data_IF_275856216588
#
_entry.id   IF_275856216588
#
_cell.length_a   1.000
_cell.length_b   1.000
_cell.length_c   1.000
_cell.angle_alpha   90.00
_cell.angle_beta   90.00
_cell.angle_gamma   90.00
#
_symmetry.space_group_name_H-M   'P 1'
#
loop_
_entity.id
_entity.type
_entity.pdbx_description
1 polymer ?
#
# COMPACT_ATOMS: atom_id res chain seq x y z
N UNK A 1 0.45 -19.56 -26.42
CA UNK A 1 0.95 -18.11 -26.61
C UNK A 1 1.16 -17.70 -24.51
N UNK A 2 2.70 -17.69 -24.81
CA UNK A 2 3.41 -17.61 -23.36
C UNK A 2 2.93 -16.41 -22.48
N UNK A 3 2.03 -16.74 -21.50
CA UNK A 3 1.34 -15.35 -20.09
C UNK A 3 2.54 -15.42 -19.07
N UNK A 4 3.90 -15.29 -19.44
CA UNK A 4 4.86 -14.97 -18.19
C UNK A 4 4.66 -13.75 -17.68
N UNK A 5 4.37 -12.77 -18.47
CA UNK A 5 4.00 -11.40 -17.17
C UNK A 5 3.34 -11.15 -16.33
N UNK A 6 1.69 -12.07 -16.62
CA UNK A 6 1.22 -12.04 -15.77
C UNK A 6 1.04 -13.59 -14.71
N UNK A 7 1.91 -14.39 -14.81
CA UNK A 7 1.59 -15.20 -14.10
C UNK A 7 0.73 -15.76 -12.89
N UNK A 8 1.94 -14.93 -12.33
CA UNK A 8 1.17 -14.37 -10.18
C UNK A 8 0.34 -14.09 -10.44
N UNK A 9 -0.50 -13.35 -11.40
CA UNK A 9 -1.52 -12.32 -11.35
C UNK A 9 -2.60 -13.49 -11.33
N UNK A 10 -2.76 -14.57 -12.33
CA UNK A 10 -3.80 -15.15 -12.39
C UNK A 10 -4.05 -16.49 -11.33
N UNK A 11 -2.51 -16.75 -11.19
CA UNK A 11 -2.34 -17.78 -10.03
C UNK A 11 -2.93 -17.85 -8.85
N UNK A 12 -2.37 -16.06 -8.31
CA UNK A 12 -3.31 -15.56 -7.18
C UNK A 12 -4.56 -15.15 -7.03
N UNK A 13 -5.41 -15.12 -8.29
CA UNK A 13 -7.04 -15.09 -8.62
C UNK A 13 -7.56 -16.42 -8.38
N UNK A 14 -6.91 -17.31 -8.60
CA UNK A 14 -7.10 -18.55 -8.59
C UNK A 14 -7.46 -18.97 -7.14
N UNK A 15 -6.06 -18.90 -6.67
CA UNK A 15 -6.16 -19.58 -5.27
C UNK A 15 -6.86 -19.10 -3.82
N UNK A 16 -7.49 -17.66 -4.55
CA UNK A 16 -8.33 -16.70 -3.58
C UNK A 16 -9.71 -17.43 -4.05
N UNK A 17 -10.04 -17.51 -5.38
CA UNK A 17 -11.19 -17.98 -5.47
C UNK A 17 -11.42 -19.73 -4.95
N UNK A 18 -10.35 -20.59 -4.85
CA UNK A 18 -10.05 -22.33 -4.02
C UNK A 18 -10.41 -21.53 -2.71
N UNK A 19 -9.99 -21.19 -2.55
CA UNK A 19 -9.82 -20.38 -0.85
C UNK A 19 -11.20 -20.16 -0.22
N UNK A 20 -12.06 -19.85 -0.94
CA UNK A 20 -13.54 -19.38 -0.58
C UNK A 20 -14.63 -19.89 -1.34
N UNK A 21 -14.35 -21.43 -1.76
CA UNK A 21 -15.34 -22.31 -2.72
C UNK A 21 -16.57 -22.91 -1.54
N UNK A 22 -16.24 -22.89 -0.28
CA UNK A 22 -17.68 -23.09 0.68
C UNK A 22 -17.83 -22.06 1.39
N UNK A 23 -18.08 -21.07 1.19
CA UNK A 23 -18.66 -19.85 1.14
C UNK A 23 -19.73 -19.40 0.40
N UNK A 24 -20.35 -19.75 0.94
CA UNK A 24 -22.07 -19.76 -0.01
C UNK A 24 -22.63 -18.07 -0.17
N UNK A 25 -22.05 -17.25 0.31
CA UNK A 25 -22.23 -15.74 0.29
C UNK A 25 -21.29 -15.36 -0.85
N UNK A 26 -19.89 -16.03 -1.01
CA UNK A 26 -19.39 -15.47 -2.55
C UNK A 26 -19.34 -16.11 -3.85
N UNK A 27 -20.43 -16.72 -3.25
CA UNK A 27 -19.95 -17.71 -4.94
C UNK A 27 -20.55 -16.78 -6.26
N UNK A 28 -21.31 -15.95 -6.22
CA UNK A 28 -20.78 -14.88 -7.47
C UNK A 28 -19.50 -14.17 -7.00
N UNK A 29 -18.70 -13.55 -6.33
CA UNK A 29 -17.33 -13.17 -6.47
C UNK A 29 -16.73 -14.06 -6.85
N UNK A 30 -16.37 -15.70 -6.07
CA UNK A 30 -15.92 -16.88 -6.55
C UNK A 30 -16.11 -16.84 -7.97
N UNK A 31 -17.25 -16.55 -8.81
CA UNK A 31 -17.09 -16.37 -10.05
C UNK A 31 -16.35 -15.37 -10.97
N UNK A 32 -16.60 -14.24 -10.56
CA UNK A 32 -15.78 -12.71 -10.83
C UNK A 32 -14.30 -13.38 -10.65
N UNK A 33 -13.50 -13.77 -10.05
CA UNK A 33 -12.33 -13.99 -10.07
C UNK A 33 -12.02 -15.46 -11.11
N UNK A 34 -12.99 -16.83 -10.92
CA UNK A 34 -12.29 -17.35 -12.03
C UNK A 34 -12.45 -16.97 -13.07
N UNK A 35 -13.64 -16.13 -13.76
CA UNK A 35 -13.67 -15.36 -14.54
C UNK A 35 -12.68 -14.38 -15.17
N UNK A 36 -12.38 -13.91 -14.38
CA UNK A 36 -11.29 -12.31 -14.64
C UNK A 36 -9.78 -13.68 -14.78
N UNK A 37 -9.19 -14.42 -14.19
CA UNK A 37 -8.15 -15.53 -14.78
C UNK A 37 -8.75 -16.04 -15.73
N UNK A 38 -9.48 -16.67 -15.98
CA UNK A 38 -9.40 -16.65 -18.01
C UNK A 38 -9.63 -15.93 -18.89
N UNK A 39 -9.50 -14.34 -18.05
CA UNK A 39 -9.39 -13.59 -19.22
C UNK A 39 -10.87 -13.16 -19.73
N UNK A 40 -11.93 -13.44 -19.03
CA UNK A 40 -13.42 -13.13 -19.78
C UNK A 40 -14.21 -12.04 -18.96
N UNK A 41 -13.13 -10.79 -19.15
CA UNK A 41 -14.20 -9.48 -18.60
C UNK A 41 -15.31 -9.32 -18.87
N UNK A 42 -16.30 -9.69 -19.65
CA UNK A 42 -17.43 -9.26 -20.07
C UNK A 42 -18.34 -10.21 -18.65
N UNK A 43 -17.92 -11.04 -18.86
CA UNK A 43 -19.15 -12.74 -17.92
C UNK A 43 -18.91 -11.95 -16.25
N UNK A 44 -16.88 -11.61 -15.92
CA UNK A 44 -16.80 -11.51 -14.70
C UNK A 44 -17.55 -10.20 -14.47
N UNK A 45 -17.76 -8.90 -15.32
CA UNK A 45 -18.42 -8.00 -14.38
C UNK A 45 -19.80 -8.33 -14.41
N UNK A 46 -20.38 -9.16 -15.23
CA UNK A 46 -21.88 -9.90 -14.69
C UNK A 46 -21.65 -10.48 -13.17
N UNK A 47 -21.33 -10.73 -12.98
CA UNK A 47 -20.94 -11.77 -11.87
C UNK A 47 -21.05 -10.76 -10.67
N UNK A 48 -19.58 -9.68 -10.98
CA UNK A 48 -19.61 -8.87 -9.87
C UNK A 48 -20.81 -8.05 -9.79
N UNK A 49 -21.54 -7.70 -10.75
CA UNK A 49 -22.82 -6.68 -10.47
C UNK A 49 -23.39 -7.74 -9.54
N UNK A 50 -23.93 -9.15 -10.09
CA UNK A 50 -24.82 -9.48 -8.92
C UNK A 50 -24.50 -10.19 -7.79
N UNK A 51 -23.13 -10.01 -7.14
CA UNK A 51 -22.57 -10.22 -5.95
C UNK A 51 -22.69 -8.99 -5.32
N UNK A 52 -22.53 -7.40 -6.08
CA UNK A 52 -22.76 -6.06 -5.28
C UNK A 52 -24.35 -6.03 -5.22
N UNK A 53 -25.33 -6.24 -5.69
CA UNK A 53 -26.81 -6.71 -5.27
C UNK A 53 -27.12 -7.19 -4.50
N UNK A 54 -26.19 -8.42 -3.92
CA UNK A 54 -26.56 -9.35 -3.36
C UNK A 54 -25.90 -9.19 -1.92
N UNK A 55 -24.83 -8.21 -1.83
CA UNK A 55 -23.98 -7.60 -0.45
C UNK A 55 -24.78 -6.63 0.13
N UNK A 56 -25.24 -5.26 -1.24
CA UNK A 56 -26.16 -4.47 -0.80
C UNK A 56 -27.29 -5.18 -0.11
N UNK A 57 -28.15 -6.42 0.03
CA UNK A 57 -28.96 -6.67 0.33
C UNK A 57 -28.69 -7.54 1.84
N UNK A 58 -27.52 -7.72 1.74
CA UNK A 58 -26.71 -8.82 3.32
C UNK A 58 -27.08 -7.60 4.43
N UNK A 59 -27.21 -8.36 5.17
CA UNK A 59 -26.85 -7.77 6.71
C UNK A 59 -25.36 -6.81 6.69
N UNK A 60 -25.63 -6.20 7.93
CA UNK A 60 -24.40 -5.54 7.95
C UNK A 60 -22.77 -6.22 8.36
N UNK A 61 -22.96 -7.33 9.06
CA UNK A 61 -22.40 -7.88 9.75
C UNK A 61 -21.43 -9.08 8.49
N UNK A 62 -22.23 -9.39 7.64
CA UNK A 62 -21.64 -10.02 6.43
C UNK A 62 -21.34 -9.07 5.81
N UNK A 63 -21.22 -7.86 5.86
CA UNK A 63 -20.34 -6.44 4.81
C UNK A 63 -19.41 -6.59 5.62
N UNK A 64 -19.54 -6.59 6.78
CA UNK A 64 -18.24 -6.14 7.31
C UNK A 64 -16.76 -7.31 7.02
N UNK A 65 -17.54 -8.21 7.64
CA UNK A 65 -16.53 -9.45 7.36
C UNK A 65 -16.34 -9.80 5.49
N UNK A 66 -16.55 -9.48 4.91
CA UNK A 66 -16.45 -9.18 3.39
C UNK A 66 -15.62 -8.31 3.22
N UNK A 67 -15.76 -6.71 3.88
CA UNK A 67 -14.57 -5.80 3.79
C UNK A 67 -13.92 -5.97 4.23
N UNK A 68 -13.56 -6.31 5.39
CA UNK A 68 -12.29 -6.80 6.07
C UNK A 68 -11.38 -8.01 5.38
N UNK A 69 -12.09 -9.28 5.05
CA UNK A 69 -11.23 -10.25 3.80
C UNK A 69 -10.67 -9.64 2.91
N UNK A 70 -11.41 -8.83 2.56
CA UNK A 70 -10.79 -8.68 0.95
C UNK A 70 -9.99 -7.09 1.11
N UNK A 71 -10.01 -6.34 2.25
CA UNK A 71 -9.06 -5.46 2.33
C UNK A 71 -7.77 -5.99 2.89
N UNK A 72 -8.13 -7.29 3.76
CA UNK A 72 -6.74 -7.33 3.93
C UNK A 72 -6.03 -8.71 3.22
N UNK A 73 -6.34 -8.99 2.16
CA UNK A 73 -6.22 -9.79 1.10
C UNK A 73 -5.34 -8.88 0.12
N UNK A 74 -5.79 -8.00 -0.30
CA UNK A 74 -5.36 -6.92 -1.43
C UNK A 74 -4.50 -6.03 -0.87
N UNK A 75 -4.17 -5.78 0.61
CA UNK A 75 -3.01 -5.13 1.54
C UNK A 75 -1.98 -6.28 1.71
N UNK A 76 -2.07 -7.57 1.61
CA UNK A 76 -1.01 -9.10 1.67
C UNK A 76 -0.83 -9.13 0.54
N UNK A 77 -1.38 -9.34 -0.56
CA UNK A 77 -1.07 -9.79 -1.76
C UNK A 77 -0.74 -9.22 -2.67
N UNK A 78 0.83 -9.10 -2.48
CA UNK A 78 0.92 -8.20 -3.89
C UNK A 78 0.72 -8.20 -5.27
N UNK A 79 0.47 -9.27 -5.41
CA UNK A 79 0.80 -9.84 -6.40
C UNK A 79 -0.92 -9.59 -7.77
N UNK A 80 -2.10 -8.95 -7.00
CA UNK A 80 -3.15 -9.26 -7.58
C UNK A 80 -3.91 -7.71 -7.67
N UNK A 81 -3.10 -7.23 -8.35
CA UNK A 81 -4.19 -5.83 -8.53
C UNK A 81 -5.35 -5.94 -9.33
N UNK A 82 -6.65 -6.80 -9.20
CA UNK A 82 -7.63 -6.68 -9.64
C UNK A 82 -8.62 -7.08 -8.62
N UNK A 83 -8.39 -7.45 -7.50
CA UNK A 83 -9.40 -7.52 -6.44
C UNK A 83 -10.70 -6.54 -5.66
N UNK A 84 -10.54 -5.25 -6.25
CA UNK A 84 -10.75 -4.16 -5.90
C UNK A 84 -11.24 -3.47 -6.48
N UNK A 85 -12.54 -4.32 -8.02
CA UNK A 85 -12.51 -2.83 -9.34
C UNK A 85 -13.54 -2.21 -8.27
N UNK A 86 -13.26 -0.75 -9.26
CA UNK A 86 -14.04 0.58 -8.30
C UNK A 86 -15.18 0.02 -8.36
N UNK A 87 -16.32 -1.06 -8.90
CA UNK A 87 -17.49 -0.80 -8.54
C UNK A 87 -18.17 -1.24 -7.39
N UNK A 88 -17.08 -2.07 -7.20
CA UNK A 88 -17.00 -3.06 -5.81
C UNK A 88 -16.55 -1.96 -4.41
N UNK A 89 -15.43 -1.11 -5.08
CA UNK A 89 -14.95 -0.03 -3.83
C UNK A 89 -16.02 0.58 -3.26
N UNK A 90 -16.26 1.66 -4.57
CA UNK A 90 -17.62 2.19 -3.97
C UNK A 90 -19.11 2.01 -3.83
N UNK A 91 -19.29 0.83 -4.23
CA UNK A 91 -21.02 0.47 -4.27
C UNK A 91 -20.18 -0.39 -2.75
N UNK A 92 -19.76 -1.00 -2.47
CA UNK A 92 -19.32 -1.92 -1.12
C UNK A 92 -18.61 -1.48 -0.21
N UNK A 93 -17.65 -1.49 -0.40
CA UNK A 93 -16.43 -1.50 0.59
C UNK A 93 -16.41 0.23 1.05
N UNK A 94 -16.49 0.98 0.71
CA UNK A 94 -16.49 2.27 0.88
C UNK A 94 -17.91 2.75 1.61
N UNK A 95 -18.86 2.69 1.40
CA UNK A 95 -20.28 2.70 2.25
C UNK A 95 -20.04 2.20 3.33
N UNK A 96 -19.41 0.57 3.37
CA UNK A 96 -19.71 -0.29 4.55
C UNK A 96 -18.03 0.59 5.83
N UNK A 97 -17.09 0.80 5.37
CA UNK A 97 -16.36 1.77 6.60
C UNK A 97 -16.97 2.68 6.58
N UNK A 98 -17.44 3.55 5.63
CA UNK A 98 -18.57 4.93 6.58
C UNK A 98 -19.27 4.33 7.78
N UNK A 99 -20.49 3.28 7.05
CA UNK A 99 -20.95 3.24 8.22
C UNK A 99 -20.69 2.57 9.72
N UNK A 100 -19.58 1.60 9.23
CA UNK A 100 -18.77 0.96 10.59
C UNK A 100 -18.49 1.94 11.39
N UNK A 101 -17.36 3.01 11.03
CA UNK A 101 -16.58 4.26 12.16
C UNK A 101 -17.99 5.03 12.79
N UNK A 102 -19.17 4.87 12.21
CA UNK A 102 -20.59 5.17 12.93
C UNK A 102 -21.18 4.20 14.23
N UNK A 103 -21.72 3.65 13.34
CA UNK A 103 -22.16 2.22 14.43
C UNK A 103 -21.76 1.57 15.18
N UNK A 104 -20.08 1.34 14.98
CA UNK A 104 -19.04 1.13 15.93
C UNK A 104 -17.51 1.64 16.22
N UNK A 105 -17.76 3.00 16.34
CA UNK A 105 -16.78 4.46 16.68
C UNK A 105 -15.51 3.50 17.33
N UNK A 106 -15.57 2.43 17.98
CA UNK A 106 -14.42 1.63 19.15
C UNK A 106 -13.72 0.42 18.28
N UNK A 107 -14.34 0.18 17.15
CA UNK A 107 -13.53 -0.85 16.22
C UNK A 107 -12.01 0.09 15.16
N UNK A 108 -11.11 -0.89 15.84
CA UNK A 108 -9.90 0.30 14.81
C UNK A 108 -10.07 -0.39 13.47
N UNK A 109 -10.60 -1.50 13.25
CA UNK A 109 -10.39 -2.19 11.85
C UNK A 109 -11.12 -1.16 10.68
N UNK A 110 -12.14 -0.67 10.76
CA UNK A 110 -12.70 0.16 9.51
C UNK A 110 -11.67 1.55 9.27
N UNK A 111 -11.26 2.05 10.54
CA UNK A 111 -10.30 3.29 10.68
C UNK A 111 -8.61 2.74 10.37
N UNK A 112 -8.36 1.77 10.47
CA UNK A 112 -7.21 0.98 9.66
C UNK A 112 -7.25 0.83 8.22
N UNK A 113 -8.33 0.70 7.89
CA UNK A 113 -8.66 0.43 5.91
C UNK A 113 -9.14 1.70 5.74
N UNK A 114 -10.04 2.66 6.05
CA UNK A 114 -10.21 3.93 5.70
C UNK A 114 -8.49 4.90 6.11
N UNK A 115 -7.86 4.90 6.53
CA UNK A 115 -6.43 4.99 6.33
C UNK A 115 -5.72 4.52 5.40
N UNK A 116 -6.11 3.44 4.81
CA UNK A 116 -5.04 2.59 4.04
C UNK A 116 -5.82 2.98 2.59
N UNK A 117 -7.10 2.41 2.19
CA UNK A 117 -7.75 2.85 1.09
C UNK A 117 -8.56 4.13 0.78
N UNK A 118 -8.71 4.90 1.74
CA UNK A 118 -9.62 6.07 1.50
C UNK A 118 -8.43 7.28 1.73
N UNK A 119 -6.70 7.10 2.29
CA UNK A 119 -6.15 8.32 2.84
C UNK A 119 -6.92 8.81 3.27
N UNK A 120 -6.88 8.45 4.40
CA UNK A 120 -7.68 9.85 5.46
C UNK A 120 -6.77 9.76 6.62
N UNK A 121 -6.21 10.93 6.65
CA UNK A 121 -4.90 11.29 7.24
C UNK A 121 -4.79 10.99 9.16
N UNK A 122 -5.87 10.77 9.37
CA UNK A 122 -5.75 10.51 11.09
C UNK A 122 -6.08 9.36 11.48
N UNK A 123 -6.66 8.53 10.37
CA UNK A 123 -7.52 6.75 10.22
C UNK A 123 -6.50 6.26 11.25
N UNK A 124 -5.17 6.33 10.67
CA UNK A 124 -4.20 5.10 10.75
C UNK A 124 -4.04 5.16 12.43
N UNK A 125 -3.73 6.98 12.60
CA UNK A 125 -3.35 7.15 14.18
C UNK A 125 -4.46 6.32 15.22
N UNK A 126 -5.48 6.99 14.40
CA UNK A 126 -6.67 6.55 15.72
C UNK A 126 -6.58 5.24 15.86
N UNK A 127 -6.63 4.42 15.00
CA UNK A 127 -6.65 2.99 14.39
C UNK A 127 -5.39 2.33 16.13
N UNK A 128 -4.32 2.61 15.52
CA UNK A 128 -3.08 2.24 16.42
C UNK A 128 -3.90 2.62 17.98
N UNK A 129 -4.21 3.77 18.19
CA UNK A 129 -4.68 4.64 19.76
C UNK A 129 -5.61 3.82 20.31
N UNK A 130 -6.72 2.85 19.48
CA UNK A 130 -7.67 2.03 20.21
C UNK A 130 -7.25 0.54 20.30
N UNK A 131 -6.27 0.26 19.55
CA UNK A 131 -5.62 -1.02 19.24
C UNK A 131 -4.37 -0.84 19.65
N UNK A 132 -3.32 -0.89 20.50
CA UNK A 132 -2.01 -1.18 20.64
C UNK A 132 -0.81 -2.28 19.99
N UNK A 133 -1.86 -3.37 19.79
CA UNK A 133 -1.21 -4.14 19.00
C UNK A 133 -1.38 -4.27 17.21
N UNK A 134 -2.09 -2.77 17.36
CA UNK A 134 -2.67 -3.24 15.50
C UNK A 134 -1.03 -3.08 14.32
N UNK A 135 -0.75 -3.69 14.08
CA UNK A 135 0.45 -4.14 13.24
C UNK A 135 0.13 -3.52 11.74
N UNK A 136 -1.04 -3.34 11.21
CA UNK A 136 -1.17 -3.43 10.06
C UNK A 136 -1.36 -1.84 9.43
N UNK A 137 -2.38 -0.89 10.85
CA UNK A 137 -1.76 0.41 10.11
C UNK A 137 -0.69 1.00 10.88
N UNK A 138 0.46 0.30 11.49
CA UNK A 138 1.63 0.99 11.92
C UNK A 138 2.31 0.51 10.32
N UNK A 139 2.44 -0.69 9.59
CA UNK A 139 3.11 -0.58 8.57
C UNK A 139 2.62 0.29 7.39
N UNK A 140 1.15 0.75 7.39
CA UNK A 140 0.90 1.85 6.64
C UNK A 140 1.27 2.88 6.99
N UNK A 141 1.66 3.24 8.06
CA UNK A 141 2.03 4.79 8.27
C UNK A 141 3.64 4.81 7.85
N UNK A 142 4.46 3.81 8.38
CA UNK A 142 5.54 3.42 7.97
C UNK A 142 6.17 3.41 6.65
N UNK A 143 5.39 2.61 5.46
CA UNK A 143 5.09 3.02 4.43
C UNK A 143 4.83 4.53 3.40
N UNK A 144 3.22 5.04 3.72
CA UNK A 144 3.28 6.32 3.39
C UNK A 144 4.65 7.40 4.07
N UNK A 145 4.96 7.19 5.38
CA UNK A 145 5.64 8.49 5.44
C UNK A 145 7.07 8.27 4.53
N UNK A 146 7.95 7.08 3.73
CA UNK A 146 8.82 6.60 2.87
C UNK A 146 8.16 7.52 1.59
N UNK A 147 6.82 6.83 1.05
CA UNK A 147 6.80 7.15 -0.07
C UNK A 147 6.39 8.87 0.11
N UNK A 148 6.25 9.34 0.86
CA UNK A 148 6.14 10.94 0.77
C UNK A 148 7.61 11.27 0.77
N UNK A 149 8.53 11.28 1.57
CA UNK A 149 9.93 10.94 1.53
C UNK A 149 10.33 10.86 0.45
N UNK A 150 10.14 9.87 -0.58
CA UNK A 150 10.34 9.56 -2.08
C UNK A 150 10.05 10.44 -3.13
N UNK A 151 9.20 10.87 -2.45
CA UNK A 151 7.90 12.00 -3.37
C UNK A 151 8.60 13.03 -3.58
N UNK A 152 9.56 13.71 -2.03
CA UNK A 152 9.98 14.63 -2.05
C UNK A 152 11.27 14.97 -2.83
N UNK A 153 12.23 13.82 -2.61
CA UNK A 153 13.51 13.20 -3.49
C UNK A 153 13.52 12.92 -4.91
N UNK A 154 12.12 12.75 -5.83
CA UNK A 154 12.08 11.84 -6.96
C UNK A 154 12.52 12.72 -7.98
N UNK A 155 12.70 14.36 -7.77
CA UNK A 155 13.42 14.88 -9.03
C UNK A 155 14.95 14.91 -8.88
N UNK A 156 15.35 14.52 -7.60
CA UNK A 156 16.91 14.55 -7.70
C UNK A 156 17.86 13.92 -8.81
N UNK A 157 18.67 14.25 -8.92
CA UNK A 157 19.88 15.08 -9.03
C UNK A 157 19.56 16.62 -9.13
N UNK A 158 18.21 17.03 -9.67
CA UNK A 158 18.25 17.77 -10.40
C UNK A 158 17.72 19.31 -9.16
N UNK A 159 16.82 18.82 -8.13
CA UNK A 159 16.20 19.51 -6.72
C UNK A 159 15.55 18.78 -5.81
N UNK A 160 14.96 19.39 -4.94
CA UNK A 160 14.54 18.86 -4.06
C UNK A 160 13.16 19.45 -3.80
N UNK A 161 11.54 18.60 -3.64
CA UNK A 161 10.39 19.16 -3.94
C UNK A 161 10.04 19.84 -2.56
N UNK A 162 10.19 19.45 -1.61
CA UNK A 162 9.84 19.47 -0.29
C UNK A 162 10.72 20.04 0.19
N UNK A 163 10.65 20.39 1.56
CA UNK A 163 11.69 20.94 2.84
C UNK A 163 12.42 19.61 2.92
N UNK A 164 13.58 19.23 3.30
CA UNK A 164 14.72 18.47 3.40
C UNK A 164 14.48 17.92 4.80
N UNK A 165 14.37 19.41 5.69
CA UNK A 165 14.63 18.97 7.54
C UNK A 165 13.02 18.61 7.63
N UNK A 166 12.05 18.21 7.45
CA UNK A 166 10.39 17.83 7.71
C UNK A 166 10.52 16.53 6.87
N UNK A 167 11.50 16.15 5.49
CA UNK A 167 11.56 14.68 5.37
C UNK A 167 12.10 13.87 6.12
N UNK A 168 13.42 14.65 6.77
CA UNK A 168 14.27 13.95 7.90
C UNK A 168 13.19 13.50 8.81
N UNK A 169 12.64 14.87 9.76
CA UNK A 169 11.83 14.52 10.90
C UNK A 169 10.76 13.27 10.70
N UNK A 170 10.28 13.13 9.48
CA UNK A 170 9.17 12.57 9.32
C UNK A 170 9.59 11.02 8.66
N UNK A 171 10.96 10.78 8.58
CA UNK A 171 11.98 9.51 9.07
C UNK A 171 12.17 9.17 10.26
N UNK A 172 12.33 10.20 11.17
CA UNK A 172 12.58 10.17 11.93
C UNK A 172 11.57 9.60 13.16
N UNK A 173 10.42 10.02 13.17
CA UNK A 173 8.61 9.60 13.34
C UNK A 173 8.52 8.22 12.67
N UNK A 174 9.22 7.76 11.09
CA UNK A 174 8.59 6.93 10.66
C UNK A 174 9.85 5.47 11.67
N UNK A 175 10.71 6.02 12.01
CA UNK A 175 11.47 5.05 12.86
C UNK A 175 10.74 4.68 14.13
N UNK A 176 10.63 5.59 14.80
CA UNK A 176 9.66 5.63 16.20
C UNK A 176 8.15 4.31 16.03
N UNK A 177 7.52 4.19 15.05
CA UNK A 177 6.88 3.65 14.58
C UNK A 177 7.56 1.90 14.22
N UNK A 178 8.41 2.47 13.51
CA UNK A 178 9.00 0.76 13.37
C UNK A 178 9.52 0.15 14.37
N UNK A 179 10.08 0.79 15.36
CA UNK A 179 10.47 0.16 16.78
C UNK A 179 9.33 -0.42 17.63
N UNK A 180 8.02 -0.42 17.14
CA UNK A 180 6.68 -0.78 17.91
C UNK A 180 6.21 -1.71 16.91
N UNK A 181 7.15 -2.08 15.75
CA UNK A 181 6.67 -3.62 14.77
C UNK A 181 7.17 -4.95 15.07
N UNK A 182 6.34 -5.42 15.42
CA UNK A 182 6.41 -6.56 16.11
C UNK A 182 6.58 -7.37 14.93
N UNK A 183 6.79 -7.72 13.64
CA UNK A 183 7.54 -8.65 12.43
C UNK A 183 8.68 -8.04 13.03
N UNK A 184 9.84 -9.09 12.37
CA UNK A 184 11.54 -8.37 12.75
C UNK A 184 11.74 -8.76 11.14
N UNK A 185 11.10 -9.10 10.40
CA UNK A 185 11.46 -9.25 9.03
C UNK A 185 11.19 -8.35 8.18
N UNK A 186 10.04 -7.66 8.42
CA UNK A 186 9.24 -6.22 7.83
C UNK A 186 10.06 -5.40 8.37
N UNK A 187 10.35 -5.18 9.57
CA UNK A 187 10.78 -3.95 10.79
C UNK A 187 12.16 -3.69 9.97
N UNK A 188 13.38 -4.81 9.52
CA UNK A 188 14.14 -5.17 8.94
C UNK A 188 14.06 -5.10 7.21
N UNK A 189 12.86 -4.94 6.74
CA UNK A 189 12.87 -4.44 5.16
C UNK A 189 12.39 -2.94 5.26
N UNK A 190 11.97 -2.57 6.26
CA UNK A 190 11.31 -1.07 6.35
C UNK A 190 12.78 -0.42 6.45
N UNK A 191 13.81 -0.79 7.62
CA UNK A 191 14.84 -0.22 7.96
C UNK A 191 15.91 0.04 7.50
N UNK A 192 15.43 -1.16 6.22
CA UNK A 192 16.64 -0.70 4.59
C UNK A 192 16.53 0.10 4.32
N UNK A 193 14.93 0.01 3.67
CA UNK A 193 14.52 1.33 2.77
C UNK A 193 15.06 2.40 3.11
N UNK A 194 14.00 3.01 4.03
CA UNK A 194 14.16 4.31 5.04
C UNK A 194 15.58 5.03 5.46
N UNK A 195 16.63 3.83 5.77
CA UNK A 195 18.06 4.35 5.81
C UNK A 195 18.63 4.69 4.42
N UNK A 196 18.12 4.01 3.46
CA UNK A 196 18.65 4.60 1.83
C UNK A 196 18.16 6.04 1.96
N UNK A 197 16.65 5.54 2.05
CA UNK A 197 16.05 7.74 1.67
C UNK A 197 16.72 8.51 2.50
N UNK A 198 16.69 8.60 3.92
CA UNK A 198 17.22 9.21 4.96
C UNK A 198 18.88 9.84 4.42
N UNK A 199 19.69 8.68 3.48
CA UNK A 199 20.88 9.07 3.75
C UNK A 199 20.95 9.73 2.38
N UNK A 200 19.75 9.83 1.18
CA UNK A 200 20.13 10.53 0.44
C UNK A 200 19.78 12.12 0.34
N UNK A 201 18.57 11.95 1.54
CA UNK A 201 18.09 14.02 1.84
C UNK A 201 19.46 14.40 2.74
N UNK A 202 20.00 13.40 4.18
CA UNK A 202 21.20 14.21 4.09
C UNK A 202 22.47 14.73 3.36
N UNK A 203 22.54 13.63 2.09
CA UNK A 203 23.49 13.90 1.43
C UNK A 203 22.94 15.12 0.97
N UNK A 204 21.58 15.12 0.59
CA UNK A 204 21.59 16.72 -0.17
C UNK A 204 21.76 17.71 0.33
N UNK A 205 21.22 17.82 1.76
CA UNK A 205 21.46 18.81 2.90
C UNK A 205 23.15 19.23 2.79
N UNK A 206 23.46 18.18 2.96
CA UNK A 206 25.22 18.51 2.90
C UNK A 206 26.15 18.82 1.47
N UNK A 207 25.53 18.79 0.48
CA UNK A 207 25.50 19.00 -1.21
C UNK A 207 25.28 20.48 -1.17
N UNK A 208 24.28 20.82 -0.49
CA UNK A 208 23.25 22.16 -0.78
C UNK A 208 24.13 23.07 0.33
N UNK A 209 25.46 22.63 1.24
CA UNK A 209 25.91 23.73 1.85
C UNK A 209 27.86 23.33 1.63
N UNK A 210 28.31 22.47 0.90
CA UNK A 210 29.30 22.08 0.60
C UNK A 210 29.53 23.48 -0.56
N UNK A 211 28.55 24.17 -0.86
CA UNK A 211 28.99 24.65 -2.43
C UNK A 211 29.63 24.85 -4.23
N UNK A 212 29.39 23.09 -4.19
CA UNK A 212 30.08 22.37 -5.60
C UNK A 212 28.11 22.46 -6.05
N UNK A 213 28.26 22.99 -7.34
CA UNK A 213 27.29 22.93 -8.80
C UNK A 213 26.74 21.38 -9.28
N UNK A 214 27.15 20.56 -8.69
CA UNK A 214 26.78 19.09 -9.31
C UNK A 214 26.33 18.33 -8.27
N UNK A 215 25.46 17.90 -8.14
CA UNK A 215 25.32 17.56 -6.86
C UNK A 215 25.64 15.48 -7.56
N UNK A 216 25.79 15.08 -8.56
CA UNK A 216 25.98 13.58 -9.20
C UNK A 216 27.78 13.58 -8.98
N UNK A 217 28.05 14.58 -9.61
CA UNK A 217 29.54 14.52 -9.15
C UNK A 217 29.88 14.62 -7.55
N UNK A 218 29.69 15.78 -7.02
CA UNK A 218 29.61 15.48 -5.38
C UNK A 218 29.30 13.85 -5.02
N UNK A 219 28.48 13.13 -4.89
CA UNK A 219 28.01 11.86 -4.61
C UNK A 219 29.38 11.03 -5.09
N UNK A 220 29.54 11.00 -5.94
CA UNK A 220 30.53 9.99 -7.01
C UNK A 220 31.58 10.34 -6.10
N UNK A 221 32.36 11.40 -5.66
CA UNK A 221 33.77 12.00 -5.36
C UNK A 221 33.50 11.59 -3.56
N UNK A 222 31.96 11.16 -3.22
CA UNK A 222 32.09 10.49 -1.71
C UNK A 222 31.96 9.29 -2.21
N UNK A 223 31.97 8.16 -3.00
CA UNK A 223 31.77 6.86 -2.99
C UNK A 223 29.82 6.36 -2.95
N UNK A 224 29.55 7.40 -3.20
CA UNK A 224 28.12 7.05 -3.25
C UNK A 224 27.08 6.27 -4.49
N UNK A 225 26.43 5.71 -4.28
CA UNK A 225 26.06 4.37 -5.47
C UNK A 225 24.62 4.98 -5.65
N UNK A 226 23.80 5.86 -5.84
CA UNK A 226 22.54 6.01 -6.31
C UNK A 226 21.92 5.77 -7.34
N UNK A 227 20.96 5.26 -7.92
CA UNK A 227 20.95 4.66 -9.31
C UNK A 227 20.90 5.13 -10.20
N UNK A 228 20.53 6.76 -10.21
CA UNK A 228 20.46 7.56 -11.27
C UNK A 228 22.29 7.72 -11.38
N UNK A 229 23.27 7.67 -10.34
CA UNK A 229 24.88 7.89 -10.93
C UNK A 229 25.16 6.55 -11.70
N UNK A 230 24.48 5.88 -11.69
CA UNK A 230 25.02 4.84 -12.83
C UNK A 230 24.74 4.72 -14.39
N UNK A 231 23.42 5.38 -13.96
CA UNK A 231 23.00 5.92 -15.76
C UNK A 231 24.23 7.23 -16.01
N UNK A 232 24.95 7.66 -15.89
CA UNK A 232 25.96 8.95 -15.95
C UNK A 232 27.23 8.23 -16.60
N UNK A 233 27.16 7.12 -16.42
CA UNK A 233 29.23 6.23 -16.53
C UNK A 233 28.93 5.47 -17.89
N UNK A 234 27.83 5.57 -18.78
CA UNK A 234 27.81 5.53 -20.21
C UNK A 234 28.09 6.30 -21.03
N UNK A 235 29.49 6.34 -21.24
CA UNK A 235 30.22 7.28 -22.20
C UNK A 235 29.80 6.61 -23.67
N UNK A 236 29.54 7.28 -24.68
CA UNK A 236 29.77 6.99 -26.05
C UNK A 236 30.16 6.30 -26.91
#
# INVERSE_FOLDING_TARGET
MNYYWNKGHFESLLEIAQGIESVEYLAHYREYLLLREKGLRKQALESLRLFITQMKNADFDTQKKFTNWILHIDWTNRSVHSLLPHPLFEGIIKPCLQKWKMEEPGDPAPYRWAGIFLWEQDSLEKACAMDRDEQIARQAMVHRAIEDIRFDAHHLPYCYLGDPQESLALGRRAKRIMDELQDPDIRKRFEKILTLEMQLIEDWCEFKKSGEEDFNKWCVNLGRNYHWIKAYYYDP
#
